data_IF_884763000165
#
_entry.id   IF_884763000165
#
_cell.length_a   1.000
_cell.length_b   1.000
_cell.length_c   1.000
_cell.angle_alpha   90.00
_cell.angle_beta   90.00
_cell.angle_gamma   90.00
#
_symmetry.space_group_name_H-M   'P 1'
#
loop_
_entity.id
_entity.type
_entity.pdbx_description
1 polymer ?
#
# COMPACT_ATOMS: atom_id res chain seq x y z
N UNK A 1 45.32 21.28 36.18
CA UNK A 1 46.30 22.70 36.64
C UNK A 1 46.53 23.09 35.14
N UNK A 2 45.29 22.72 34.04
CA UNK A 2 45.51 23.09 32.38
C UNK A 2 44.46 23.65 31.78
N UNK A 3 43.38 24.35 32.55
CA UNK A 3 42.58 25.73 31.63
C UNK A 3 43.34 27.19 31.40
N UNK A 4 44.58 26.69 31.33
CA UNK A 4 45.26 28.14 31.54
C UNK A 4 46.36 28.51 30.43
N UNK A 5 46.33 27.50 29.48
CA UNK A 5 47.22 27.22 27.75
C UNK A 5 46.25 27.91 26.96
N UNK A 6 44.89 27.52 26.51
CA UNK A 6 43.93 27.72 25.99
C UNK A 6 43.42 29.20 25.52
N UNK A 7 43.54 30.09 26.54
CA UNK A 7 43.38 31.57 26.82
C UNK A 7 44.42 32.64 26.20
N UNK A 8 45.31 32.16 25.58
CA UNK A 8 46.19 33.38 25.21
C UNK A 8 46.69 33.26 23.46
N UNK A 9 45.66 32.93 22.91
CA UNK A 9 46.08 32.66 21.55
C UNK A 9 44.86 33.34 20.54
N UNK A 10 44.12 34.15 21.81
CA UNK A 10 43.01 34.91 21.06
C UNK A 10 42.55 36.28 20.89
N UNK A 11 43.90 37.30 21.60
CA UNK A 11 43.89 38.38 21.60
C UNK A 11 45.33 38.89 21.16
N UNK A 12 45.52 38.25 19.86
CA UNK A 12 46.65 38.79 19.61
C UNK A 12 46.80 38.92 18.02
N UNK A 13 45.66 39.15 17.25
CA UNK A 13 45.00 39.84 16.04
C UNK A 13 44.08 40.31 15.52
N UNK A 14 44.49 41.64 16.67
CA UNK A 14 43.35 42.66 16.40
C UNK A 14 44.17 44.42 16.44
N UNK A 15 45.05 45.24 15.58
CA UNK A 15 45.83 45.93 15.69
C UNK A 15 47.35 45.79 15.01
N UNK A 16 46.90 45.18 13.49
CA UNK A 16 48.44 45.49 12.88
C UNK A 16 47.56 45.41 11.65
N UNK A 17 46.95 46.58 11.32
CA UNK A 17 47.26 47.29 10.13
C UNK A 17 46.78 48.65 9.37
N UNK A 18 46.88 49.83 9.88
CA UNK A 18 47.24 51.29 9.23
C UNK A 18 47.55 51.83 10.33
N UNK A 19 48.66 51.68 10.28
CA UNK A 19 49.96 53.14 11.00
C UNK A 19 51.13 52.87 9.80
N UNK A 20 51.71 53.88 9.08
CA UNK A 20 52.54 54.03 7.38
C UNK A 20 51.70 54.43 6.57
N UNK A 21 51.13 55.15 6.17
CA UNK A 21 51.20 55.67 4.88
C UNK A 21 51.89 57.11 5.13
N UNK A 22 53.54 56.68 4.83
CA UNK A 22 54.05 57.65 4.85
C UNK A 22 53.93 58.22 3.55
N UNK A 23 53.37 59.58 3.30
CA UNK A 23 53.73 60.60 2.56
C UNK A 23 54.86 60.38 2.05
N UNK A 24 55.91 59.97 1.21
CA UNK A 24 56.71 60.22 0.34
C UNK A 24 56.36 61.61 -0.29
N UNK A 25 56.26 62.53 0.63
CA UNK A 25 56.68 64.00 -0.14
C UNK A 25 57.85 63.80 -1.13
N UNK A 26 58.14 63.77 -1.91
CA UNK A 26 58.94 64.16 -3.19
C UNK A 26 59.65 65.21 -2.74
N UNK A 27 60.55 65.63 -2.08
CA UNK A 27 61.39 66.87 -2.27
C UNK A 27 62.51 66.89 -2.52
N UNK A 28 62.37 66.40 -3.82
CA UNK A 28 63.35 66.85 -4.66
C UNK A 28 63.91 68.03 -5.34
N UNK A 29 64.92 68.88 -4.18
CA UNK A 29 65.45 70.23 -4.54
C UNK A 29 66.65 69.80 -5.68
N UNK A 30 66.61 70.00 -6.68
CA UNK A 30 67.55 70.21 -7.19
C UNK A 30 69.01 70.47 -7.59
N UNK A 31 70.12 69.51 -7.24
CA UNK A 31 71.44 69.55 -7.31
C UNK A 31 71.48 69.40 -8.71
N UNK A 32 71.77 70.69 -9.13
CA UNK A 32 72.22 71.09 -10.40
C UNK A 32 73.07 70.17 -11.56
N UNK A 33 72.54 69.09 -12.09
CA UNK A 33 73.56 68.45 -13.38
C UNK A 33 72.81 68.62 -14.15
N UNK A 34 72.94 69.44 -15.24
CA UNK A 34 72.27 69.40 -16.65
C UNK A 34 72.58 68.44 -17.03
N UNK A 35 72.24 67.39 -17.50
CA UNK A 35 71.93 66.87 -18.55
C UNK A 35 70.21 66.74 -19.26
N UNK A 36 70.73 68.34 -20.15
CA UNK A 36 69.91 68.70 -20.95
C UNK A 36 70.25 67.98 -22.49
N UNK A 37 69.91 66.25 -22.23
CA UNK A 37 70.06 65.30 -23.15
C UNK A 37 68.22 65.36 -23.71
N UNK A 38 67.71 65.84 -24.68
CA UNK A 38 66.50 65.96 -25.63
C UNK A 38 66.19 64.36 -25.54
N UNK A 39 66.72 63.23 -25.41
CA UNK A 39 66.97 62.07 -25.14
C UNK A 39 65.91 61.56 -24.15
N UNK A 40 66.09 61.97 -22.69
CA UNK A 40 65.70 61.91 -21.58
C UNK A 40 63.85 62.50 -21.40
N UNK A 41 64.08 63.69 -22.50
CA UNK A 41 62.82 63.84 -22.61
C UNK A 41 61.36 62.90 -23.36
N UNK A 42 61.98 62.43 -24.18
CA UNK A 42 61.42 61.49 -25.44
C UNK A 42 61.11 59.93 -24.38
N UNK A 43 61.94 59.79 -23.70
CA UNK A 43 61.29 58.58 -22.84
C UNK A 43 60.88 59.13 -21.76
N UNK A 44 60.36 60.21 -21.31
CA UNK A 44 59.52 60.51 -20.28
C UNK A 44 58.27 60.62 -20.84
N UNK A 45 57.64 61.63 -22.16
CA UNK A 45 56.69 61.03 -23.23
C UNK A 45 56.49 59.68 -23.46
N UNK A 46 57.51 58.44 -24.00
CA UNK A 46 57.11 57.08 -23.70
C UNK A 46 56.02 56.72 -22.49
N UNK A 47 56.91 56.92 -21.75
CA UNK A 47 56.98 56.06 -19.88
C UNK A 47 55.34 56.83 -19.72
N UNK A 48 54.49 58.28 -19.78
CA UNK A 48 53.44 58.49 -20.20
C UNK A 48 52.47 57.58 -20.56
N UNK A 49 52.71 57.70 -21.78
CA UNK A 49 52.02 56.66 -22.86
C UNK A 49 51.78 55.46 -22.15
N UNK A 50 52.64 54.73 -21.84
CA UNK A 50 53.09 53.61 -21.51
C UNK A 50 51.86 53.39 -19.93
N UNK A 51 51.99 54.38 -19.40
CA UNK A 51 51.27 54.56 -18.08
C UNK A 51 49.70 54.76 -18.18
N UNK A 52 49.08 54.98 -19.44
CA UNK A 52 48.02 55.34 -19.70
C UNK A 52 47.29 54.19 -20.23
N UNK A 53 48.03 53.41 -21.12
CA UNK A 53 47.78 52.34 -21.93
C UNK A 53 47.09 50.86 -20.79
N UNK A 54 48.64 51.16 -19.71
CA UNK A 54 48.77 50.07 -18.37
C UNK A 54 47.24 50.55 -17.43
N UNK A 55 46.78 51.95 -17.55
CA UNK A 55 45.91 52.20 -16.82
C UNK A 55 43.97 52.17 -17.96
N UNK A 56 44.52 52.10 -18.79
CA UNK A 56 43.59 51.71 -19.90
C UNK A 56 43.05 50.29 -19.11
N UNK A 57 44.23 49.16 -19.67
CA UNK A 57 43.95 47.90 -19.69
C UNK A 57 43.61 47.39 -17.75
N UNK A 58 43.97 47.94 -17.08
CA UNK A 58 43.92 47.97 -15.65
C UNK A 58 42.10 47.67 -15.49
N UNK A 59 41.71 48.84 -16.09
CA UNK A 59 40.15 49.68 -15.79
C UNK A 59 39.55 48.54 -16.71
N UNK A 60 40.05 47.80 -17.85
CA UNK A 60 39.21 46.55 -18.70
C UNK A 60 39.34 45.49 -17.92
N UNK A 61 40.42 44.67 -17.16
CA UNK A 61 40.84 43.75 -16.31
C UNK A 61 40.03 43.88 -15.51
N UNK A 62 39.36 44.83 -14.69
CA UNK A 62 38.50 45.53 -13.68
C UNK A 62 37.39 45.25 -14.16
N UNK A 63 36.97 45.80 -15.08
CA UNK A 63 35.27 45.26 -15.59
C UNK A 63 34.85 43.76 -15.84
N UNK A 64 36.17 43.02 -16.56
CA UNK A 64 35.90 41.42 -16.53
C UNK A 64 36.14 40.93 -15.26
N UNK A 65 36.41 41.31 -13.86
CA UNK A 65 36.41 40.63 -13.34
C UNK A 65 35.14 40.82 -12.25
N UNK A 66 34.86 41.95 -12.19
CA UNK A 66 33.41 42.27 -11.91
C UNK A 66 32.03 41.49 -12.72
N UNK A 67 32.10 41.41 -13.60
CA UNK A 67 31.30 40.30 -13.94
C UNK A 67 31.27 38.70 -13.97
N UNK A 68 33.14 38.38 -14.13
CA UNK A 68 33.13 37.25 -13.44
C UNK A 68 32.58 36.82 -11.76
N UNK A 69 32.63 37.83 -11.12
CA UNK A 69 32.17 37.83 -9.75
C UNK A 69 30.72 37.92 -9.75
N UNK A 70 29.93 38.32 -10.55
CA UNK A 70 28.22 38.48 -11.01
C UNK A 70 27.89 37.31 -11.36
N UNK A 71 28.44 36.80 -12.19
CA UNK A 71 28.14 35.49 -12.86
C UNK A 71 28.23 34.25 -12.03
N UNK A 72 29.54 34.36 -10.93
CA UNK A 72 29.90 33.66 -9.58
C UNK A 72 28.34 33.62 -8.80
N UNK A 73 28.03 34.62 -8.63
CA UNK A 73 27.19 34.98 -7.35
C UNK A 73 25.66 34.34 -8.27
N UNK A 74 25.39 34.40 -9.31
CA UNK A 74 24.27 34.05 -10.04
C UNK A 74 24.00 32.58 -9.68
N UNK A 75 25.37 31.56 -10.23
CA UNK A 75 25.24 30.65 -10.22
C UNK A 75 25.28 29.65 -8.45
N UNK A 76 25.68 30.45 -7.51
CA UNK A 76 25.54 30.39 -5.85
C UNK A 76 24.54 30.41 -5.70
N UNK A 77 23.55 31.40 -6.56
CA UNK A 77 22.21 32.10 -6.22
C UNK A 77 21.19 30.50 -6.45
N UNK A 78 21.38 30.04 -8.04
CA UNK A 78 20.56 28.72 -7.91
C UNK A 78 21.15 27.42 -7.27
N UNK A 79 22.27 27.06 -6.82
CA UNK A 79 22.64 25.98 -5.58
C UNK A 79 21.92 26.11 -4.87
N UNK A 80 21.29 27.37 -4.01
CA UNK A 80 21.01 27.70 -2.97
C UNK A 80 19.56 27.74 -2.94
N UNK A 81 19.01 27.43 -4.16
CA UNK A 81 17.10 26.85 -4.14
C UNK A 81 16.82 25.76 -4.72
N UNK A 82 17.77 24.65 -4.85
CA UNK A 82 17.02 23.57 -4.91
C UNK A 82 16.39 22.68 -4.08
N UNK A 83 15.47 21.96 -4.25
CA UNK A 83 14.64 21.56 -2.81
C UNK A 83 14.81 20.67 -2.06
N UNK A 84 16.34 20.20 -2.43
CA UNK A 84 16.89 18.71 -1.56
C UNK A 84 17.26 19.49 -0.44
N UNK A 85 17.71 20.61 -0.34
CA UNK A 85 18.41 21.05 0.84
C UNK A 85 18.05 20.69 2.42
N UNK A 86 16.57 20.38 2.56
CA UNK A 86 16.31 19.92 3.88
C UNK A 86 16.73 18.13 3.80
N UNK A 87 16.75 17.56 2.90
CA UNK A 87 17.70 16.41 2.66
C UNK A 87 19.14 16.47 2.80
N UNK A 88 19.69 17.57 2.19
CA UNK A 88 20.78 17.63 2.28
C UNK A 88 21.61 17.83 3.36
N UNK A 89 21.02 18.78 4.13
CA UNK A 89 21.13 18.94 5.67
C UNK A 89 20.86 18.04 7.15
N UNK A 90 20.11 17.37 6.66
CA UNK A 90 19.77 16.22 7.03
C UNK A 90 20.99 15.08 7.20
N UNK A 91 21.78 14.41 6.07
CA UNK A 91 22.63 14.10 5.69
C UNK A 91 23.49 14.40 6.32
N UNK A 92 23.83 16.07 6.01
CA UNK A 92 25.47 16.31 6.81
C UNK A 92 25.22 16.48 8.07
N UNK A 93 24.23 16.85 9.01
CA UNK A 93 24.22 16.78 10.37
C UNK A 93 24.34 15.06 10.64
N UNK A 94 24.16 14.11 9.87
CA UNK A 94 24.59 12.58 9.98
C UNK A 94 25.81 12.63 10.22
N UNK A 95 26.39 13.10 8.67
CA UNK A 95 28.17 13.18 8.29
C UNK A 95 28.84 13.74 9.40
N UNK A 96 28.73 15.17 10.21
CA UNK A 96 28.77 15.79 11.12
C UNK A 96 29.16 15.06 12.66
N UNK A 97 27.77 14.46 13.03
CA UNK A 97 27.78 13.54 13.75
C UNK A 97 28.63 12.81 14.11
N UNK A 98 28.31 11.60 13.15
CA UNK A 98 29.21 10.49 12.57
C UNK A 98 30.68 11.04 12.66
N UNK A 99 31.30 12.14 12.22
CA UNK A 99 32.93 12.71 12.08
C UNK A 99 32.80 12.83 13.45
N UNK A 100 31.97 14.24 14.33
CA UNK A 100 32.23 13.85 15.88
C UNK A 100 32.53 13.10 16.79
N UNK A 101 31.73 11.53 16.35
CA UNK A 101 31.73 10.33 17.29
C UNK A 101 33.05 9.42 16.72
N UNK A 102 33.48 9.45 15.25
CA UNK A 102 34.92 9.35 15.00
C UNK A 102 36.10 9.97 15.45
N UNK A 103 35.93 11.01 15.99
CA UNK A 103 36.91 12.20 16.23
C UNK A 103 36.94 11.34 17.74
N UNK A 104 36.36 11.62 18.36
CA UNK A 104 36.04 11.10 20.11
C UNK A 104 36.54 9.70 20.16
N UNK A 105 36.06 9.18 19.17
CA UNK A 105 36.83 7.45 19.35
C UNK A 105 38.29 7.72 18.90
N UNK A 106 38.85 8.50 18.14
CA UNK A 106 40.23 8.54 17.99
C UNK A 106 41.18 8.97 18.78
N UNK A 107 40.20 10.03 19.66
CA UNK A 107 40.99 10.94 20.77
C UNK A 107 41.09 9.57 21.66
N UNK A 108 40.01 9.03 22.11
CA UNK A 108 39.66 8.07 23.32
C UNK A 108 40.81 7.15 23.04
N UNK A 109 40.84 6.25 22.00
CA UNK A 109 41.83 5.44 21.09
C UNK A 109 43.27 5.80 21.32
N UNK A 110 43.37 6.78 21.54
CA UNK A 110 44.53 7.69 21.25
C UNK A 110 45.49 7.85 22.73
N UNK A 111 44.29 8.42 23.54
CA UNK A 111 44.55 8.38 24.89
C UNK A 111 44.80 7.32 25.91
N UNK A 112 43.78 6.01 25.27
CA UNK A 112 44.15 4.57 26.05
C UNK A 112 45.48 4.07 25.74
N UNK A 113 46.00 4.18 24.36
CA UNK A 113 47.18 3.90 24.05
C UNK A 113 48.22 4.62 24.26
N UNK A 114 48.23 5.73 24.78
CA UNK A 114 49.34 6.56 25.78
C UNK A 114 49.23 6.08 26.83
N UNK A 115 48.06 5.89 27.59
CA UNK A 115 48.21 5.21 28.87
C UNK A 115 48.79 3.68 29.16
N UNK A 116 48.69 3.15 28.44
CA UNK A 116 49.20 1.91 27.81
C UNK A 116 50.31 1.70 27.82
N UNK A 117 51.43 3.15 27.00
CA UNK A 117 52.59 3.04 26.47
C UNK A 117 53.18 3.13 27.78
N UNK A 118 52.46 4.32 28.49
CA UNK A 118 52.91 4.82 29.82
C UNK A 118 53.03 4.06 30.83
N UNK A 119 52.16 2.72 31.30
CA UNK A 119 52.32 2.10 31.74
C UNK A 119 53.07 0.50 31.58
N UNK A 120 53.28 0.16 30.06
CA UNK A 120 54.52 -0.09 30.02
C UNK A 120 56.05 0.35 30.17
N UNK A 121 56.00 1.73 29.95
CA UNK A 121 57.40 2.22 30.13
C UNK A 121 57.39 2.15 31.57
N UNK A 122 56.75 2.18 32.56
CA UNK A 122 57.12 2.13 34.62
C UNK A 122 57.38 0.54 34.67
N UNK A 123 56.12 -0.04 33.84
CA UNK A 123 56.48 -1.76 34.12
C UNK A 123 58.08 -2.25 33.83
N UNK A 124 58.70 -1.73 32.08
CA UNK A 124 59.99 -1.53 31.70
C UNK A 124 61.32 -1.03 33.18
N UNK A 125 60.83 0.43 33.27
CA UNK A 125 61.68 0.54 34.14
C UNK A 125 61.97 -0.12 35.80
N UNK A 126 61.00 -0.50 36.13
CA UNK A 126 60.44 -1.30 37.65
C UNK A 126 61.56 -2.65 37.04
N UNK A 127 61.34 -3.26 35.85
CA UNK A 127 61.95 -4.11 35.66
C UNK A 127 63.85 -3.94 35.44
N UNK A 128 64.00 -3.24 34.81
CA UNK A 128 64.99 -2.92 34.42
C UNK A 128 66.04 -2.66 35.98
N UNK A 129 64.89 -2.30 36.61
CA UNK A 129 65.71 -2.00 37.98
C UNK A 129 65.90 -3.52 39.02
N UNK A 130 64.96 -4.12 38.86
CA UNK A 130 65.00 -5.32 39.41
C UNK A 130 66.40 -5.98 38.66
N UNK A 131 66.45 -6.50 37.47
CA UNK A 131 67.71 -6.74 36.71
C UNK A 131 69.07 -5.82 37.03
N UNK A 132 69.14 -4.76 37.62
CA UNK A 132 70.25 -4.01 37.85
C UNK A 132 70.60 -4.62 39.31
N UNK A 133 69.91 -4.50 40.40
CA UNK A 133 69.86 -5.22 41.72
C UNK A 133 70.40 -6.83 41.77
N UNK A 134 69.38 -7.45 40.98
CA UNK A 134 70.21 -8.98 40.56
C UNK A 134 71.14 -8.72 40.28
N UNK A 135 71.67 -8.34 39.13
CA UNK A 135 73.00 -8.13 38.92
C UNK A 135 74.53 -8.11 39.65
N UNK A 136 73.96 -7.00 40.71
CA UNK A 136 74.99 -6.50 41.96
C UNK A 136 74.85 -7.51 42.84
N UNK A 137 73.45 -8.49 43.23
CA UNK A 137 73.52 -9.53 44.07
C UNK A 137 74.51 -10.90 43.87
N UNK A 138 74.32 -11.02 41.91
CA UNK A 138 74.75 -12.42 41.54
C UNK A 138 76.81 -11.73 41.39
N UNK A 139 76.94 -10.70 41.31
CA UNK A 139 78.55 -9.99 41.36
C UNK A 139 78.99 -10.31 43.12
N UNK A 140 78.07 -10.16 43.76
CA UNK A 140 78.29 -10.30 45.25
C UNK A 140 79.00 -11.08 45.57
N UNK A 141 78.10 -12.29 44.80
CA UNK A 141 77.60 -13.82 45.01
C UNK A 141 79.11 -14.33 44.55
N UNK A 142 79.72 -13.77 43.49
CA UNK A 142 80.53 -14.66 42.48
C UNK A 142 81.79 -14.03 43.35
N UNK A 143 81.99 -12.83 44.16
CA UNK A 143 83.39 -12.50 44.43
C UNK A 143 83.20 -13.48 45.76
N UNK A 144 81.91 -13.77 46.59
CA UNK A 144 82.44 -14.49 47.67
C UNK A 144 82.92 -15.90 47.33
N UNK A 145 81.80 -16.64 46.42
CA UNK A 145 82.42 -18.06 45.94
C UNK A 145 83.57 -18.00 44.99
N UNK A 146 84.52 -17.16 45.05
CA UNK A 146 85.92 -16.45 44.60
C UNK A 146 86.49 -16.82 45.73
N UNK A 147 86.25 -15.74 46.78
CA UNK A 147 87.29 -15.86 48.11
C UNK A 147 87.32 -16.97 48.65
N UNK A 148 86.09 -17.90 48.92
CA UNK A 148 85.97 -19.13 49.50
C UNK A 148 86.35 -19.93 49.04
N UNK A 149 86.79 -20.26 48.07
CA UNK A 149 87.97 -21.16 46.51
C UNK A 149 88.99 -20.97 46.66
N UNK A 150 89.51 -20.04 46.82
CA UNK A 150 90.90 -19.32 46.58
C UNK A 150 91.71 -20.11 48.07
N UNK A 151 91.54 -20.20 49.02
CA UNK A 151 92.79 -20.78 49.73
C UNK A 151 92.92 -22.20 49.51
N UNK A 152 92.20 -23.05 48.61
CA UNK A 152 91.95 -24.32 48.53
C UNK A 152 92.29 -24.92 47.29
N UNK A 153 92.38 -23.81 46.19
CA UNK A 153 92.34 -23.96 44.74
C UNK A 153 94.01 -23.01 43.62
N UNK A 154 93.88 -21.66 45.02
CA UNK A 154 94.67 -20.34 44.41
C UNK A 154 93.28 -19.90 43.67
N UNK A 155 93.88 -18.44 43.17
CA UNK A 155 92.58 -17.31 43.13
C UNK A 155 92.24 -17.12 41.42
N UNK A 156 93.16 -17.67 40.50
CA UNK A 156 92.82 -18.07 39.09
C UNK A 156 91.84 -19.24 38.87
N UNK A 157 92.31 -20.56 39.53
CA UNK A 157 91.48 -21.64 39.48
C UNK A 157 90.17 -21.66 40.39
N UNK A 158 89.89 -20.65 41.39
CA UNK A 158 88.46 -20.86 41.85
C UNK A 158 88.06 -19.63 40.96
N UNK A 159 88.67 -18.53 40.88
CA UNK A 159 87.60 -17.69 39.21
C UNK A 159 87.11 -18.82 37.84
N UNK A 160 88.09 -19.47 37.81
CA UNK A 160 87.84 -20.47 36.36
C UNK A 160 86.90 -21.52 36.67
N UNK A 161 87.07 -21.91 37.90
CA UNK A 161 86.09 -22.97 38.36
C UNK A 161 84.19 -22.19 38.57
N UNK A 162 84.55 -21.34 39.37
CA UNK A 162 82.72 -20.32 39.45
C UNK A 162 82.41 -19.98 38.22
N UNK A 163 83.43 -19.53 37.21
CA UNK A 163 82.80 -19.01 35.80
C UNK A 163 82.69 -20.13 34.74
N UNK A 164 83.12 -21.35 35.24
CA UNK A 164 83.10 -22.67 34.44
C UNK A 164 81.40 -23.16 34.70
N UNK A 165 81.12 -22.85 36.06
CA UNK A 165 79.57 -23.17 36.81
C UNK A 165 78.69 -22.14 36.28
N UNK A 166 78.91 -20.84 36.08
CA UNK A 166 78.19 -20.05 35.32
C UNK A 166 77.95 -19.93 33.86
N UNK A 167 78.46 -20.67 32.73
CA UNK A 167 78.86 -21.09 31.74
C UNK A 167 78.21 -21.93 31.35
N UNK A 168 78.12 -22.92 32.03
CA UNK A 168 77.37 -23.96 32.57
C UNK A 168 75.95 -23.81 32.55
N UNK A 169 75.51 -23.06 33.59
CA UNK A 169 73.96 -22.44 34.12
C UNK A 169 72.76 -21.88 33.23
N UNK A 170 74.25 -20.73 31.99
CA UNK A 170 73.90 -19.93 31.23
C UNK A 170 73.33 -20.73 30.17
N UNK A 171 74.15 -21.72 29.38
CA UNK A 171 73.70 -23.01 28.30
C UNK A 171 72.52 -23.73 28.42
N UNK A 172 72.62 -23.90 30.30
CA UNK A 172 71.04 -24.87 30.50
C UNK A 172 69.48 -23.69 30.33
N UNK A 173 70.00 -22.31 30.66
CA UNK A 173 68.81 -21.48 30.91
C UNK A 173 68.76 -21.46 29.36
N UNK A 174 69.64 -20.99 28.40
CA UNK A 174 69.09 -20.85 26.87
C UNK A 174 68.79 -21.92 26.15
N UNK A 175 68.85 -23.42 26.71
CA UNK A 175 68.17 -24.06 26.06
C UNK A 175 66.45 -24.41 26.74
N UNK A 176 66.19 -24.17 27.73
CA UNK A 176 65.07 -23.97 28.64
C UNK A 176 64.14 -22.63 27.89
N UNK A 177 65.05 -21.27 27.78
CA UNK A 177 64.49 -20.10 27.20
C UNK A 177 63.81 -20.59 25.58
N UNK A 178 64.88 -21.28 24.70
CA UNK A 178 64.50 -21.75 23.52
C UNK A 178 62.98 -22.87 23.33
N UNK A 179 63.21 -23.73 24.63
CA UNK A 179 62.18 -24.34 24.40
C UNK A 179 60.57 -24.15 24.66
N UNK A 180 61.01 -22.95 26.00
CA UNK A 180 59.71 -21.79 25.75
C UNK A 180 59.34 -21.60 25.14
N UNK A 181 60.12 -20.64 24.26
CA UNK A 181 59.37 -20.16 23.06
C UNK A 181 59.02 -20.79 22.19
N UNK A 182 59.51 -22.20 21.91
CA UNK A 182 58.87 -22.92 21.43
C UNK A 182 57.80 -23.52 21.52
N UNK A 183 57.18 -23.45 23.00
CA UNK A 183 56.23 -24.06 23.43
C UNK A 183 55.50 -22.80 23.19
N UNK A 184 55.45 -21.33 23.49
CA UNK A 184 54.62 -20.40 23.18
C UNK A 184 54.10 -20.23 21.86
N UNK A 185 55.15 -20.26 20.73
CA UNK A 185 54.67 -20.13 19.85
C UNK A 185 53.99 -21.48 19.11
N UNK A 186 53.50 -22.96 19.62
CA UNK A 186 53.10 -23.94 19.32
C UNK A 186 51.46 -23.32 20.07
N UNK A 187 51.72 -22.97 21.30
CA UNK A 187 50.11 -22.62 22.17
C UNK A 187 49.84 -21.48 21.24
N UNK A 188 50.21 -20.22 20.79
CA UNK A 188 49.61 -19.48 19.87
C UNK A 188 49.39 -19.90 18.84
N UNK A 189 49.63 -21.14 17.85
CA UNK A 189 49.11 -21.68 16.67
C UNK A 189 48.02 -22.26 16.83
N UNK A 190 48.03 -23.06 18.23
CA UNK A 190 46.83 -23.87 18.78
C UNK A 190 45.50 -22.75 18.88
N UNK A 191 45.81 -21.87 19.43
CA UNK A 191 44.61 -20.89 19.68
C UNK A 191 44.30 -20.37 18.40
N UNK A 192 45.24 -20.04 17.27
CA UNK A 192 44.75 -19.54 16.24
C UNK A 192 44.06 -20.85 15.09
N UNK A 193 44.21 -21.64 15.17
CA UNK A 193 43.60 -22.93 14.81
C UNK A 193 42.16 -23.43 15.01
N UNK A 194 42.21 -23.07 16.31
CA UNK A 194 41.19 -23.35 17.42
C UNK A 194 39.72 -22.22 17.08
N UNK A 195 40.28 -21.12 17.02
CA UNK A 195 39.83 -19.55 16.36
C UNK A 195 39.20 -20.01 14.94
N UNK A 196 39.75 -20.18 14.17
CA UNK A 196 39.68 -20.54 12.67
C UNK A 196 38.84 -22.04 12.92
N UNK A 197 39.06 -22.78 13.70
CA UNK A 197 37.91 -23.76 13.44
C UNK A 197 36.27 -23.86 13.98
N UNK A 198 36.54 -22.62 15.14
CA UNK A 198 35.38 -22.36 15.43
C UNK A 198 34.39 -21.47 14.45
N UNK A 199 35.08 -20.43 14.16
CA UNK A 199 34.56 -19.61 13.01
C UNK A 199 33.99 -19.97 11.24
N UNK A 200 34.72 -22.01 11.53
CA UNK A 200 34.24 -22.75 10.24
C UNK A 200 32.99 -23.66 10.71
N UNK A 201 33.12 -23.77 12.21
CA UNK A 201 31.86 -24.48 12.40
C UNK A 201 30.69 -23.49 12.77
N UNK A 202 31.08 -22.24 13.00
CA UNK A 202 29.67 -21.18 13.09
C UNK A 202 29.10 -20.75 11.70
N UNK A 203 29.88 -21.01 10.62
CA UNK A 203 29.91 -20.61 8.89
C UNK A 203 28.68 -21.84 8.99
N UNK A 204 29.65 -23.13 9.04
CA UNK A 204 28.74 -24.31 8.45
C UNK A 204 27.26 -24.51 8.95
N UNK A 205 27.28 -24.18 10.40
CA UNK A 205 25.69 -23.94 11.45
C UNK A 205 25.18 -23.06 10.28
N UNK A 206 25.53 -21.86 10.40
CA UNK A 206 24.16 -20.85 9.01
C UNK A 206 24.23 -21.02 8.47
N UNK A 207 25.06 -21.94 7.09
CA UNK A 207 24.25 -22.81 6.01
C UNK A 207 24.20 -23.89 6.15
N UNK A 208 23.83 -24.46 6.85
CA UNK A 208 23.04 -25.61 7.45
C UNK A 208 21.48 -25.18 7.53
N UNK A 209 21.44 -24.18 8.34
CA UNK A 209 19.58 -23.28 9.04
C UNK A 209 19.59 -22.46 7.69
N UNK A 210 20.41 -21.64 6.93
CA UNK A 210 19.95 -21.56 5.70
C UNK A 210 19.21 -22.71 5.01
N UNK A 211 19.63 -23.96 4.45
CA UNK A 211 19.41 -25.01 4.05
C UNK A 211 17.93 -25.70 4.46
N UNK A 212 17.87 -25.51 5.36
CA UNK A 212 16.71 -26.09 6.20
C UNK A 212 15.68 -25.24 6.37
N UNK A 213 16.10 -23.69 6.17
CA UNK A 213 15.18 -22.86 6.00
C UNK A 213 14.32 -23.17 4.62
N UNK A 214 15.32 -22.92 3.25
CA UNK A 214 14.88 -23.53 2.58
C UNK A 214 14.10 -24.53 2.03
N UNK A 215 14.36 -25.60 2.25
CA UNK A 215 13.88 -26.92 2.23
C UNK A 215 12.55 -26.48 2.93
N UNK A 216 12.07 -25.96 4.61
CA UNK A 216 10.94 -25.50 4.95
C UNK A 216 10.31 -24.50 3.85
N UNK A 217 10.19 -23.56 3.29
CA UNK A 217 9.70 -22.87 2.36
C UNK A 217 9.37 -23.85 0.97
N UNK A 218 10.21 -24.59 0.27
CA UNK A 218 9.97 -25.29 -0.97
C UNK A 218 8.71 -26.50 0.15
N UNK A 219 8.82 -27.16 0.85
CA UNK A 219 7.73 -27.86 1.74
C UNK A 219 6.37 -27.35 1.55
N UNK A 220 6.49 -25.76 2.14
CA UNK A 220 5.34 -25.12 2.42
C UNK A 220 4.72 -24.72 1.29
N UNK A 221 5.47 -24.52 -0.30
CA UNK A 221 4.76 -24.21 -1.48
C UNK A 221 4.26 -25.41 -2.28
N UNK A 222 5.23 -26.86 -2.07
CA UNK A 222 4.22 -28.00 -2.52
C UNK A 222 2.49 -28.00 -1.75
N UNK A 223 2.70 -27.86 -0.50
CA UNK A 223 1.28 -28.02 0.30
C UNK A 223 0.60 -26.90 0.07
N UNK A 224 1.01 -25.77 -0.56
CA UNK A 224 0.51 -24.50 -0.89
C UNK A 224 -0.72 -25.21 -2.20
N UNK A 225 0.22 -25.51 -3.13
CA UNK A 225 0.14 -25.83 -4.65
C UNK A 225 -0.80 -27.17 -4.71
N UNK A 226 -0.73 -28.27 -3.89
CA UNK A 226 -1.38 -29.21 -3.48
C UNK A 226 -2.70 -28.82 -2.94
N UNK A 227 -3.26 -28.22 -2.14
CA UNK A 227 -4.35 -27.37 -2.18
C UNK A 227 -4.83 -26.95 -2.62
N UNK A 228 -4.02 -25.93 -3.80
CA UNK A 228 -4.91 -25.20 -4.77
C UNK A 228 -4.82 -26.24 -5.60
N UNK A 229 -4.19 -26.95 -5.79
CA UNK A 229 -4.54 -28.62 -6.72
C UNK A 229 -6.32 -29.56 -6.80
N UNK A 230 -5.96 -29.47 -5.21
CA UNK A 230 -7.50 -30.05 -4.86
C UNK A 230 -8.36 -29.06 -5.04
N UNK A 231 -8.97 -27.77 -4.89
CA UNK A 231 -9.56 -27.05 -5.04
C UNK A 231 -9.94 -27.07 -6.52
N UNK A 232 -9.05 -26.84 -7.50
CA UNK A 232 -9.37 -26.95 -8.63
C UNK A 232 -10.08 -27.95 -9.13
N UNK A 233 -9.60 -28.94 -8.59
CA UNK A 233 -10.82 -30.40 -8.83
C UNK A 233 -11.75 -30.27 -8.38
N UNK A 234 -11.93 -30.14 -7.24
CA UNK A 234 -13.03 -29.78 -6.43
C UNK A 234 -14.70 -28.66 -7.93
N UNK A 235 -13.89 -27.75 -7.94
CA UNK A 235 -14.61 -26.49 -8.59
C UNK A 235 -15.07 -27.65 -10.22
N UNK A 236 -13.90 -27.88 -10.59
CA UNK A 236 -14.00 -29.11 -11.78
C UNK A 236 -15.42 -30.09 -11.57
N UNK A 237 -15.21 -30.66 -10.63
CA UNK A 237 -16.46 -31.62 -10.39
C UNK A 237 -17.87 -30.93 -10.21
N UNK A 238 -17.74 -29.38 -9.59
CA UNK A 238 -19.23 -29.01 -9.11
C UNK A 238 -19.80 -28.23 -10.89
N UNK A 239 -18.14 -27.99 -11.21
CA UNK A 239 -18.73 -27.55 -12.79
C UNK A 239 -19.64 -28.63 -13.66
N UNK A 240 -19.09 -30.00 -13.69
CA UNK A 240 -19.34 -31.24 -13.82
C UNK A 240 -20.86 -31.37 -13.37
N UNK A 241 -20.83 -31.45 -12.30
CA UNK A 241 -22.51 -31.48 -11.78
C UNK A 241 -23.13 -30.73 -12.16
N UNK A 242 -23.18 -28.98 -12.22
CA UNK A 242 -23.97 -28.42 -12.99
C UNK A 242 -24.15 -28.07 -14.35
N UNK A 243 -23.07 -28.68 -15.11
CA UNK A 243 -23.60 -28.59 -16.70
C UNK A 243 -24.20 -29.61 -16.53
N UNK A 244 -24.15 -31.17 -16.02
CA UNK A 244 -25.35 -32.38 -15.97
C UNK A 244 -26.69 -32.18 -15.74
N UNK A 245 -26.81 -30.97 -14.34
CA UNK A 245 -28.20 -30.70 -14.24
C UNK A 245 -28.70 -29.66 -14.79
N UNK A 246 -28.05 -28.54 -14.94
CA UNK A 246 -28.83 -27.35 -16.12
C UNK A 246 -29.46 -28.04 -17.17
N UNK A 247 -29.05 -29.08 -18.38
CA UNK A 247 -30.06 -29.23 -19.13
C UNK A 247 -31.45 -30.03 -18.54
N UNK A 248 -31.20 -30.52 -17.62
CA UNK A 248 -32.72 -31.59 -17.36
C UNK A 248 -33.65 -30.53 -17.06
N UNK A 249 -33.00 -29.37 -15.82
CA UNK A 249 -33.70 -28.11 -15.85
C UNK A 249 -34.28 -27.54 -16.99
N UNK A 250 -33.56 -27.02 -18.12
CA UNK A 250 -34.09 -26.45 -19.23
C UNK A 250 -35.08 -27.29 -19.92
N UNK A 251 -34.38 -28.78 -20.00
CA UNK A 251 -35.45 -30.07 -20.95
C UNK A 251 -36.79 -29.21 -19.97
N UNK A 252 -37.10 -29.74 -18.58
CA UNK A 252 -38.53 -29.64 -17.57
C UNK A 252 -39.22 -28.13 -18.00
N UNK A 253 -38.46 -26.80 -17.97
CA UNK A 253 -39.02 -25.61 -18.19
C UNK A 253 -39.62 -25.43 -19.28
N UNK A 254 -38.63 -25.99 -20.45
CA UNK A 254 -39.90 -26.51 -21.92
C UNK A 254 -40.93 -26.95 -21.85
N UNK A 255 -40.84 -28.46 -21.59
CA UNK A 255 -41.99 -29.09 -21.06
C UNK A 255 -43.19 -28.61 -20.46
N UNK A 256 -43.20 -27.51 -19.55
CA UNK A 256 -43.73 -26.73 -18.56
C UNK A 256 -44.26 -26.00 -19.13
N UNK A 257 -43.68 -25.00 -20.21
CA UNK A 257 -43.79 -23.85 -20.87
C UNK A 257 -44.84 -24.16 -22.51
N UNK A 258 -44.68 -25.76 -22.60
CA UNK A 258 -45.72 -25.99 -23.52
C UNK A 258 -46.68 -26.31 -22.78
N UNK A 259 -46.94 -27.31 -21.61
CA UNK A 259 -47.93 -27.42 -21.02
C UNK A 259 -48.88 -26.38 -20.31
N UNK A 260 -48.08 -25.06 -19.90
CA UNK A 260 -49.06 -23.74 -19.71
C UNK A 260 -49.41 -23.43 -20.94
N UNK A 261 -48.55 -23.11 -22.53
CA UNK A 261 -49.69 -22.69 -23.60
C UNK A 261 -50.74 -23.55 -23.88
N UNK A 262 -50.82 -24.76 -23.62
CA UNK A 262 -51.84 -25.67 -24.33
C UNK A 262 -52.57 -25.70 -23.18
N UNK A 263 -52.59 -25.22 -21.72
CA UNK A 263 -54.02 -25.33 -20.82
C UNK A 263 -54.08 -23.86 -21.13
N UNK A 264 -53.71 -23.01 -21.59
CA UNK A 264 -54.31 -21.47 -21.98
C UNK A 264 -54.84 -21.76 -23.36
N UNK A 265 -54.64 -22.25 -24.40
CA UNK A 265 -55.64 -22.70 -25.19
C UNK A 265 -57.04 -23.37 -24.82
N UNK A 266 -56.98 -24.98 -24.22
CA UNK A 266 -58.15 -25.18 -23.53
C UNK A 266 -59.08 -24.04 -22.63
N UNK A 267 -58.17 -23.59 -21.99
CA UNK A 267 -59.05 -22.06 -21.29
C UNK A 267 -59.41 -21.40 -22.27
N UNK A 268 -59.13 -21.26 -23.39
CA UNK A 268 -59.67 -20.23 -24.30
C UNK A 268 -61.06 -20.54 -25.15
N UNK A 269 -60.72 -22.04 -25.40
CA UNK A 269 -61.83 -22.42 -26.06
C UNK A 269 -62.99 -22.72 -25.10
N UNK A 270 -62.77 -23.36 -23.74
CA UNK A 270 -64.08 -22.88 -22.51
C UNK A 270 -64.63 -22.20 -22.49
N UNK A 271 -63.75 -20.89 -22.63
CA UNK A 271 -64.43 -19.46 -22.20
C UNK A 271 -65.38 -19.13 -23.45
N UNK A 272 -64.84 -19.49 -24.94
CA UNK A 272 -65.39 -19.51 -26.39
C UNK A 272 -66.94 -19.92 -25.84
N UNK A 273 -66.58 -21.38 -26.00
CA UNK A 273 -67.92 -21.96 -25.53
C UNK A 273 -68.82 -21.24 -24.36
N UNK A 274 -68.21 -20.88 -23.19
CA UNK A 274 -69.61 -20.15 -21.99
C UNK A 274 -70.04 -19.30 -22.74
N UNK A 275 -69.31 -18.03 -23.65
CA UNK A 275 -70.16 -17.25 -24.03
C UNK A 275 -70.54 -17.86 -25.12
N UNK A 276 -70.85 -18.27 -26.11
CA UNK A 276 -71.45 -18.56 -27.14
C UNK A 276 -72.84 -19.39 -26.01
N UNK A 277 -72.58 -20.22 -24.82
CA UNK A 277 -73.84 -20.55 -24.36
C UNK A 277 -74.77 -19.34 -23.45
N UNK A 278 -73.92 -18.70 -22.70
CA UNK A 278 -74.02 -17.12 -22.57
C UNK A 278 -75.06 -16.35 -23.58
N UNK A 279 -75.00 -16.06 -24.46
CA UNK A 279 -75.66 -15.92 -25.58
C UNK A 279 -76.96 -16.29 -26.36
N UNK A 280 -76.54 -17.33 -26.25
CA UNK A 280 -78.31 -18.23 -26.37
C UNK A 280 -79.03 -18.25 -25.39
N UNK A 281 -78.48 -18.58 -24.24
CA UNK A 281 -79.31 -18.01 -23.25
C UNK A 281 -79.79 -17.06 -23.01
N UNK A 282 -79.50 -15.88 -23.50
CA UNK A 282 -79.90 -14.74 -23.58
C UNK A 282 -81.11 -14.40 -24.30
N UNK A 283 -80.50 -15.03 -25.80
CA UNK A 283 -81.64 -15.47 -26.82
C UNK A 283 -82.79 -16.12 -26.88
N UNK A 284 -82.61 -17.25 -25.96
CA UNK A 284 -84.03 -17.95 -25.24
C UNK A 284 -84.66 -17.34 -24.63
N UNK A 285 -84.21 -16.22 -23.65
CA UNK A 285 -84.46 -15.74 -22.32
C UNK A 285 -85.53 -14.96 -22.94
N UNK A 286 -84.91 -13.96 -23.84
CA UNK A 286 -85.83 -12.94 -25.07
C UNK A 286 -86.95 -13.29 -25.75
N UNK A 287 -86.45 -14.78 -25.93
CA UNK A 287 -87.72 -15.36 -26.83
C UNK A 287 -88.70 -15.90 -25.89
N UNK A 288 -88.58 -16.38 -24.96
CA UNK A 288 -89.18 -16.73 -23.48
C UNK A 288 -90.47 -14.99 -23.51
N UNK A 289 -89.92 -14.11 -22.92
CA UNK A 289 -90.62 -12.85 -22.63
C UNK A 289 -91.40 -12.46 -23.60
N UNK A 290 -91.06 -12.64 -24.98
CA UNK A 290 -91.71 -12.16 -26.19
C UNK A 290 -93.35 -13.15 -26.11
N UNK A 291 -92.64 -14.63 -26.22
CA UNK A 291 -93.99 -15.17 -26.23
C UNK A 291 -94.85 -15.32 -24.87
N UNK A 292 -94.22 -15.20 -23.45
CA UNK A 292 -94.94 -14.51 -22.34
C UNK A 292 -95.55 -13.68 -23.09
N UNK A 293 -95.40 -12.13 -23.53
CA UNK A 293 -96.22 -11.19 -23.52
C UNK A 293 -96.92 -11.09 -24.97
N UNK A 294 -96.60 -12.00 -25.52
CA UNK A 294 -98.00 -12.41 -26.67
C UNK A 294 -99.24 -13.44 -26.35
N UNK A 295 -98.70 -13.87 -25.54
CA UNK A 295 -99.66 -14.80 -24.38
C UNK A 295 -100.44 -14.08 -23.51
N UNK A 296 -99.94 -13.22 -22.91
CA UNK A 296 -100.87 -11.98 -22.13
C UNK A 296 -101.92 -11.46 -22.92
N UNK A 297 -101.29 -10.71 -24.20
CA UNK A 297 -101.51 -10.31 -25.17
C UNK A 297 -102.95 -11.02 -26.26
N UNK A 298 -103.03 -12.54 -26.28
CA UNK A 298 -103.78 -13.20 -26.72
C UNK A 298 -104.79 -13.71 -25.15
N UNK A 299 -104.41 -13.35 -24.17
CA UNK A 299 -105.70 -13.70 -23.27
C UNK A 299 -106.43 -12.68 -22.93
N UNK A 300 -105.70 -11.07 -22.92
CA UNK A 300 -106.70 -10.01 -23.07
C UNK A 300 -108.10 -10.17 -24.35
N UNK A 301 -107.11 -10.72 -25.46
CA UNK A 301 -107.98 -10.07 -26.69
C UNK A 301 -109.04 -11.28 -26.96
N UNK A 302 -108.89 -12.67 -26.48
CA UNK A 302 -110.03 -14.20 -26.51
C UNK A 302 -111.33 -13.52 -25.56
N UNK A 303 -111.40 -12.42 -24.87
CA UNK A 303 -112.57 -12.25 -24.64
C UNK A 303 -113.32 -13.06 -23.57
N UNK A 304 -114.34 -13.54 -24.09
CA UNK A 304 -115.67 -14.46 -23.49
C UNK A 304 -114.72 -16.08 -23.95
N UNK A 305 -114.05 -15.86 -24.86
CA UNK A 305 -113.12 -17.53 -25.88
C UNK A 305 -112.21 -18.01 -24.81
N UNK A 306 -112.95 -19.19 -23.58
CA UNK A 306 -111.92 -19.51 -23.09
C UNK A 306 -112.31 -19.61 -21.39
N UNK A 307 -113.71 -18.65 -21.00
CA UNK A 307 -114.61 -19.13 -20.11
C UNK A 307 -115.93 -19.74 -20.52
N UNK A 308 -115.69 -20.64 -20.61
CA UNK A 308 -116.95 -21.66 -20.62
C UNK A 308 -118.39 -21.71 -19.82
N UNK A 309 -117.97 -21.31 -18.58
CA UNK A 309 -119.28 -20.86 -18.18
C UNK A 309 -119.75 -19.41 -18.68
N UNK A 310 -118.77 -18.57 -18.80
CA UNK A 310 -119.55 -17.41 -19.26
C UNK A 310 -120.11 -17.35 -20.93
N UNK A 311 -119.58 -18.09 -21.60
CA UNK A 311 -119.35 -18.12 -22.81
C UNK A 311 -121.29 -18.92 -23.17
N UNK A 312 -121.42 -19.63 -22.27
CA UNK A 312 -122.88 -20.25 -21.99
C UNK A 312 -124.16 -20.27 -22.00
N UNK A 313 -123.55 -19.10 -20.17
CA UNK A 313 -124.43 -18.40 -19.87
C UNK A 313 -124.90 -16.98 -21.18
N UNK A 314 -123.95 -16.62 -21.80
CA UNK A 314 -124.48 -15.69 -23.16
C UNK A 314 -125.22 -16.63 -24.04
N UNK A 315 -124.84 -17.86 -25.00
CA UNK A 315 -125.69 -18.66 -25.11
C UNK A 315 -126.70 -18.94 -24.61
N UNK A 316 -127.27 -19.40 -23.79
CA UNK A 316 -128.15 -19.53 -22.96
C UNK A 316 -129.46 -18.46 -23.16
N UNK A 317 -128.54 -16.91 -23.21
CA UNK A 317 -129.55 -15.22 -22.60
C UNK A 317 -129.58 -15.70 -24.19
N UNK A 318 -128.97 -15.53 -25.25
CA UNK A 318 -129.58 -15.61 -26.85
C UNK A 318 -130.40 -16.24 -26.75
N UNK A 319 -130.34 -17.60 -26.59
CA UNK A 319 -131.55 -18.34 -26.70
C UNK A 319 -132.89 -18.00 -25.98
N UNK A 320 -132.62 -17.57 -24.93
CA UNK A 320 -133.42 -17.32 -24.15
C UNK A 320 -134.41 -16.04 -24.77
N UNK A 321 -133.54 -14.92 -25.20
CA UNK A 321 -133.79 -13.79 -26.08
C UNK A 321 -134.58 -14.49 -27.50
N UNK A 322 -134.09 -15.15 -27.99
CA UNK A 322 -135.03 -15.56 -29.65
C UNK A 322 -136.37 -16.58 -28.76
N UNK A 323 -136.07 -16.95 -28.01
CA UNK A 323 -137.91 -17.39 -27.43
C UNK A 323 -138.80 -17.02 -27.38
N UNK A 324 -138.11 -15.66 -26.59
CA UNK A 324 -138.89 -14.68 -25.99
C UNK A 324 -139.54 -13.81 -27.46
N UNK A 325 -138.54 -13.04 -28.65
CA UNK A 325 -138.80 -12.99 -29.80
C UNK A 325 -140.05 -13.81 -30.66
N UNK A 326 -139.81 -15.14 -31.01
CA UNK A 326 -140.98 -16.29 -31.43
C UNK A 326 -142.27 -15.88 -30.58
N UNK A 327 -142.22 -16.08 -29.46
CA UNK A 327 -143.64 -15.62 -28.94
C UNK A 327 -144.25 -14.52 -29.02
N UNK A 328 -143.03 -13.19 -28.96
CA UNK A 328 -143.66 -12.33 -29.45
C UNK A 328 -144.16 -12.35 -31.09
N UNK A 329 -143.67 -12.54 -32.14
CA UNK A 329 -144.30 -13.01 -33.08
C UNK A 329 -145.35 -13.37 -32.94
N UNK A 330 -145.77 -14.77 -32.50
CA UNK A 330 -146.97 -15.47 -32.56
C UNK A 330 -147.88 -14.72 -31.79
N UNK A 331 -147.38 -14.05 -30.69
CA UNK A 331 -148.72 -13.06 -30.07
C UNK A 331 -149.13 -12.36 -31.79
N UNK A 332 -147.88 -11.46 -31.90
CA UNK A 332 -148.51 -10.48 -33.21
C UNK A 332 -149.40 -10.87 -34.16
N UNK A 333 -149.18 -12.41 -34.27
CA UNK A 333 -150.19 -13.06 -35.46
C UNK A 333 -151.42 -13.62 -34.79
N UNK A 334 -151.48 -13.77 -33.84
CA UNK A 334 -152.80 -13.76 -32.66
C UNK A 334 -153.40 -12.52 -32.50
N UNK A 335 -153.21 -11.77 -32.50
CA UNK A 335 -153.52 -10.32 -32.27
C UNK A 335 -154.07 -10.40 -34.24
N UNK A 336 -152.89 -10.05 -34.83
CA UNK A 336 -153.78 -9.79 -36.14
C UNK A 336 -155.00 -10.71 -36.26
N UNK A 337 -154.95 -12.31 -36.09
CA UNK A 337 -156.10 -13.52 -35.98
C UNK A 337 -157.36 -12.41 -35.52
N UNK A 338 -157.21 -12.65 -33.97
CA UNK A 338 -157.92 -11.60 -33.44
C UNK A 338 -158.46 -9.90 -33.79
N UNK A 339 -157.99 -9.54 -34.51
CA UNK A 339 -158.30 -8.23 -35.15
C UNK A 339 -159.33 -8.94 -36.32
N UNK A 340 -158.76 -10.00 -37.05
CA UNK A 340 -159.54 -10.45 -38.17
C UNK A 340 -160.48 -11.53 -38.11
N UNK A 341 -161.17 -11.78 -36.76
CA UNK A 341 -162.09 -12.47 -36.23
C UNK A 341 -163.36 -11.22 -35.40
N UNK A 342 -162.37 -9.56 -35.30
CA UNK A 342 -163.52 -8.75 -34.41
C UNK A 342 -163.95 -8.35 -35.58
N UNK A 343 -162.79 -8.03 -37.13
CA UNK A 343 -163.86 -7.60 -38.65
C UNK A 343 -164.41 -8.11 -39.17
N UNK A 344 -164.24 -10.03 -38.82
CA UNK A 344 -165.82 -10.92 -39.34
C UNK A 344 -167.00 -10.86 -38.32
N UNK A 345 -166.89 -10.45 -37.01
CA UNK A 345 -168.13 -10.11 -36.28
C UNK A 345 -168.73 -8.85 -36.34
N UNK A 346 -167.93 -8.14 -36.47
CA UNK A 346 -168.34 -6.37 -36.89
C UNK A 346 -169.39 -6.88 -38.45
N UNK A 347 -168.64 -7.62 -39.49
CA UNK A 347 -169.31 -7.33 -40.69
C UNK A 347 -170.73 -8.51 -40.78
N UNK A 348 -171.04 -9.07 -39.46
CA UNK A 348 -171.83 -9.84 -39.41
C UNK A 348 -173.23 -8.88 -38.39
N UNK A 349 -173.10 -7.89 -37.56
CA UNK A 349 -173.80 -7.10 -37.06
C UNK A 349 -174.25 -5.59 -38.14
N UNK A 350 -173.93 -5.50 -39.20
CA UNK A 350 -174.79 -5.02 -40.58
C UNK A 350 -175.85 -5.83 -41.03
#
# INVERSE_FOLDING_TARGET
MSRKVMEEVSDKTRDVTNSSRSEVQTGFKPAAGRDDSPEAQRVLQELEKENEDLSQRSRQLQRKLARYVCKAAEANAKLRRSPDLPRDRHDYEVCIRTLSALKQQVTADSESAQLQAEELSSQLQEELQKVETEQQELEALWRSAVAALSPHLGEEAARARVEASLRAEKLAQDSLSQVRLKHFKLTLRIRRLEAELREEEEFNREVLEVKNQQLEAERRQKELTERKAAEIKQLINENIRVSQVLPKVKEKLCQIQVEVQNKRQQLAEVEAVVMEKKDLLTRTKQACHRLQRDNLRLQERRGLLGNRVLLQDFEDTVDAADELENRLETLELQHADMISCCHKLRNLME
#
